data_IF_104995871359
#
_entry.id   IF_104995871359
#
_cell.length_a   1.000
_cell.length_b   1.000
_cell.length_c   1.000
_cell.angle_alpha   90.00
_cell.angle_beta   90.00
_cell.angle_gamma   90.00
#
_symmetry.space_group_name_H-M   'P 1'
#
loop_
_entity.id
_entity.type
_entity.pdbx_description
1 polymer ?
#
# COMPACT_ATOMS: atom_id res chain seq x y z
N UNK A 1 75.71 29.59 13.79
CA UNK A 1 74.86 28.84 13.50
C UNK A 1 73.85 29.41 14.24
N UNK A 2 72.18 29.01 13.33
CA UNK A 2 71.69 28.43 12.53
C UNK A 2 70.99 29.35 11.57
N UNK A 3 71.75 29.65 10.17
CA UNK A 3 70.77 28.89 8.94
C UNK A 3 69.14 29.71 8.82
N UNK A 4 69.22 30.69 7.46
CA UNK A 4 67.87 30.94 6.96
C UNK A 4 67.04 29.85 6.97
N UNK A 5 65.90 30.13 6.21
CA UNK A 5 65.31 29.77 4.83
C UNK A 5 63.80 30.99 4.62
N UNK A 6 63.95 31.82 3.40
CA UNK A 6 62.90 32.29 3.33
C UNK A 6 61.71 31.09 2.39
N UNK A 7 60.22 32.12 2.14
CA UNK A 7 59.49 31.15 1.72
C UNK A 7 58.23 31.78 1.71
N UNK A 8 57.48 33.01 0.87
CA UNK A 8 56.87 33.51 -0.72
C UNK A 8 55.63 32.74 -0.36
N UNK A 9 54.72 33.91 -0.12
CA UNK A 9 52.82 33.95 -0.95
C UNK A 9 52.23 32.78 -1.38
N UNK A 10 51.52 32.49 -0.95
CA UNK A 10 49.62 32.41 -1.48
C UNK A 10 48.83 33.06 -0.70
N UNK A 11 47.82 33.61 -1.52
CA UNK A 11 46.86 34.00 -0.57
C UNK A 11 45.82 32.58 -1.24
N UNK A 12 45.09 32.30 -0.09
CA UNK A 12 43.67 31.55 -0.51
C UNK A 12 42.21 32.18 0.78
N UNK A 13 41.23 32.48 -0.29
CA UNK A 13 40.33 33.40 0.18
C UNK A 13 39.30 32.00 0.23
N UNK A 14 38.90 30.98 1.46
CA UNK A 14 38.02 30.18 1.45
C UNK A 14 36.59 31.03 1.67
N UNK A 15 35.62 31.25 0.87
CA UNK A 15 34.31 31.69 0.77
C UNK A 15 33.82 29.97 0.87
N UNK A 16 33.29 29.63 1.79
CA UNK A 16 32.05 28.35 2.82
C UNK A 16 30.99 28.77 2.63
N UNK A 17 30.21 29.14 0.67
CA UNK A 17 28.82 29.65 0.61
C UNK A 17 28.41 28.24 1.70
N UNK A 18 26.72 28.82 2.07
CA UNK A 18 25.99 28.34 2.74
C UNK A 18 25.59 27.18 1.86
N UNK A 19 25.64 25.75 1.90
CA UNK A 19 24.64 24.86 1.54
C UNK A 19 23.26 24.86 1.63
N UNK A 20 22.58 25.34 1.06
CA UNK A 20 21.02 25.28 1.55
C UNK A 20 20.47 24.35 0.82
N UNK A 21 20.68 23.59 1.99
CA UNK A 21 19.62 22.44 1.32
C UNK A 21 18.23 22.57 1.15
N UNK A 22 17.96 22.73 -0.24
CA UNK A 22 16.47 22.62 -0.70
C UNK A 22 16.21 21.34 -0.54
N UNK A 23 15.11 21.43 0.73
CA UNK A 23 14.37 20.61 0.83
C UNK A 23 13.20 20.26 0.01
N UNK A 24 12.93 19.65 -0.94
CA UNK A 24 11.85 19.96 -2.13
C UNK A 24 10.67 19.19 -1.30
N UNK A 25 9.71 19.71 -0.77
CA UNK A 25 8.87 19.74 -0.03
C UNK A 25 7.77 19.10 -1.31
N UNK A 26 7.42 17.80 -1.66
CA UNK A 26 6.66 17.57 -2.76
C UNK A 26 5.44 17.97 -2.97
N UNK A 27 5.21 19.22 -2.97
CA UNK A 27 3.43 20.29 -2.59
C UNK A 27 2.77 19.79 -3.80
N UNK A 28 2.58 18.37 -4.15
CA UNK A 28 1.87 18.07 -5.34
C UNK A 28 0.39 17.14 -4.40
N UNK A 29 -0.95 17.86 -4.87
CA UNK A 29 -1.77 17.84 -4.69
C UNK A 29 -2.28 16.27 -5.44
N UNK A 30 -2.60 15.10 -5.26
CA UNK A 30 -2.91 14.17 -6.14
C UNK A 30 -4.53 13.98 -6.58
N UNK A 31 -4.97 14.26 -7.31
CA UNK A 31 -6.73 14.10 -7.83
C UNK A 31 -6.47 12.97 -8.31
N UNK A 32 -7.55 12.08 -7.93
CA UNK A 32 -7.88 10.80 -9.28
C UNK A 32 -9.12 10.45 -8.84
N UNK A 33 -9.68 9.74 -10.02
CA UNK A 33 -11.43 9.77 -9.99
C UNK A 33 -11.56 9.55 -11.69
N UNK A 34 -12.54 8.73 -11.93
CA UNK A 34 -13.21 7.81 -13.14
C UNK A 34 -14.28 7.95 -13.35
N UNK A 35 -14.82 8.60 -14.32
CA UNK A 35 -16.23 8.75 -15.04
C UNK A 35 -16.46 7.28 -15.68
N UNK A 36 -17.41 6.46 -15.35
CA UNK A 36 -17.97 5.52 -16.71
C UNK A 36 -19.24 5.84 -16.72
N UNK A 37 -19.53 4.47 -17.79
CA UNK A 37 -20.97 4.47 -18.10
C UNK A 37 -22.04 3.65 -17.38
N UNK A 38 -21.48 3.21 -16.54
CA UNK A 38 -21.75 2.17 -15.10
C UNK A 38 -21.18 2.31 -14.12
N UNK A 39 -21.64 2.01 -13.18
CA UNK A 39 -21.82 2.02 -11.60
C UNK A 39 -22.29 1.10 -10.80
N UNK A 40 -21.49 0.09 -10.26
CA UNK A 40 -21.91 -0.73 -9.42
C UNK A 40 -21.86 -0.04 -8.02
N UNK A 41 -22.73 -0.69 -7.00
CA UNK A 41 -22.62 -0.93 -5.26
C UNK A 41 -21.47 -1.82 -5.02
N UNK A 42 -20.48 -1.24 -4.44
CA UNK A 42 -19.13 -2.07 -3.98
C UNK A 42 -19.77 -2.51 -2.38
N UNK A 43 -19.51 -3.35 -1.81
CA UNK A 43 -19.35 -3.97 -0.32
C UNK A 43 -17.99 -4.84 0.05
N UNK A 44 -17.99 -5.47 1.18
CA UNK A 44 -16.89 -6.07 1.40
C UNK A 44 -17.42 -6.87 2.38
N UNK A 45 -17.20 -8.20 1.90
CA UNK A 45 -18.21 -9.58 2.75
C UNK A 45 -19.16 -8.75 3.17
N UNK A 46 -20.03 -8.33 2.39
CA UNK A 46 -21.64 -8.04 2.14
C UNK A 46 -22.07 -6.38 3.42
N UNK A 47 -21.04 -5.71 3.81
CA UNK A 47 -20.79 -4.41 4.69
C UNK A 47 -20.38 -3.42 3.31
N UNK A 48 -20.57 -2.38 3.16
CA UNK A 48 -21.09 -1.17 1.66
C UNK A 48 -20.49 0.13 2.96
N UNK A 49 -20.47 -0.37 4.09
CA UNK A 49 -20.59 1.11 4.72
C UNK A 49 -19.32 1.70 5.46
N UNK A 50 -18.96 0.30 6.29
CA UNK A 50 -17.37 0.29 6.95
C UNK A 50 -17.17 -1.38 7.48
N UNK A 51 -16.68 -1.77 6.11
CA UNK A 51 -16.19 -3.54 6.29
C UNK A 51 -15.04 -3.55 7.42
N UNK A 52 -14.98 -4.54 8.05
CA UNK A 52 -14.07 -4.54 8.80
C UNK A 52 -13.40 -6.51 8.83
N UNK A 53 -12.25 -6.19 8.61
CA UNK A 53 -11.65 -7.79 8.18
C UNK A 53 -10.80 -8.09 9.74
N UNK A 54 -11.13 -8.88 10.25
CA UNK A 54 -10.72 -9.42 11.57
C UNK A 54 -9.96 -10.45 11.01
N UNK A 55 -8.33 -10.04 11.37
CA UNK A 55 -7.14 -10.86 11.29
C UNK A 55 -7.10 -11.91 12.66
N UNK A 56 -6.54 -12.87 12.30
CA UNK A 56 -6.00 -14.40 13.18
C UNK A 56 -5.24 -13.43 14.44
N UNK A 57 -5.09 -14.05 15.60
CA UNK A 57 -4.11 -13.86 16.94
C UNK A 57 -2.87 -15.12 16.13
N UNK A 58 -1.61 -14.14 16.00
CA UNK A 58 -0.53 -15.14 14.97
C UNK A 58 0.51 -15.27 16.10
N UNK A 59 1.29 -16.15 16.56
CA UNK A 59 2.46 -15.81 17.33
C UNK A 59 3.58 -14.93 16.98
N UNK A 60 4.21 -14.47 17.66
CA UNK A 60 5.07 -13.45 17.48
C UNK A 60 6.50 -14.61 17.17
N UNK A 61 6.46 -15.82 17.24
CA UNK A 61 7.01 -17.00 16.86
C UNK A 61 7.22 -17.19 15.33
N UNK A 62 6.31 -16.95 14.87
CA UNK A 62 6.01 -17.15 13.37
C UNK A 62 6.33 -15.93 12.95
N UNK A 63 6.79 -14.53 13.54
CA UNK A 63 7.47 -13.49 12.45
C UNK A 63 8.34 -12.83 12.88
N UNK A 64 9.53 -14.04 13.05
CA UNK A 64 11.01 -13.72 13.52
C UNK A 64 12.13 -13.30 12.82
N UNK A 65 11.55 -13.37 11.31
CA UNK A 65 12.53 -13.04 10.18
C UNK A 65 11.60 -11.74 9.70
N UNK A 66 12.10 -10.96 9.13
CA UNK A 66 12.22 -9.81 8.03
C UNK A 66 11.77 -10.97 6.30
N UNK A 67 10.37 -10.56 5.63
CA UNK A 67 10.11 -11.50 5.06
C UNK A 67 8.91 -12.96 5.51
N UNK A 68 8.60 -12.95 6.74
CA UNK A 68 8.10 -13.66 7.35
C UNK A 68 6.73 -13.44 7.14
N UNK A 69 5.43 -14.16 6.95
CA UNK A 69 4.31 -13.47 6.80
C UNK A 69 3.09 -14.72 7.53
N UNK A 70 2.03 -14.41 7.86
CA UNK A 70 1.26 -14.84 9.09
C UNK A 70 0.05 -14.25 8.77
N UNK A 71 -1.30 -15.23 8.93
CA UNK A 71 -2.56 -14.57 9.58
C UNK A 71 -3.15 -14.50 8.53
N UNK A 72 -2.65 -15.18 7.16
CA UNK A 72 -3.37 -14.91 5.55
C UNK A 72 -5.19 -14.71 6.20
N UNK A 73 -5.98 -13.80 5.79
CA UNK A 73 -7.45 -13.70 6.09
C UNK A 73 -7.71 -13.23 5.14
N UNK A 74 -8.69 -14.33 3.94
CA UNK A 74 -9.33 -13.66 3.29
C UNK A 74 -10.70 -12.30 3.18
N UNK A 75 -10.99 -12.03 2.09
CA UNK A 75 -12.11 -11.27 2.22
C UNK A 75 -12.34 -10.72 1.00
N UNK A 76 -14.14 -10.50 0.43
CA UNK A 76 -14.74 -10.55 -0.75
C UNK A 76 -15.02 -9.60 -0.67
N UNK A 77 -14.68 -8.66 -2.29
CA UNK A 77 -15.54 -7.49 -2.51
C UNK A 77 -16.57 -7.98 -3.65
N UNK A 78 -17.79 -7.54 -3.52
CA UNK A 78 -18.74 -7.78 -4.22
C UNK A 78 -18.88 -6.61 -5.16
N UNK A 79 -19.31 -6.79 -6.28
CA UNK A 79 -19.83 -5.93 -6.82
C UNK A 79 -21.53 -5.68 -7.25
N UNK A 80 -22.84 -5.25 -6.85
CA UNK A 80 -23.98 -5.52 -7.27
C UNK A 80 -24.60 -4.42 -7.98
N UNK A 81 -25.66 -4.40 -8.88
CA UNK A 81 -26.22 -2.93 -9.52
C UNK A 81 -25.58 -2.85 -10.90
N UNK A 82 -24.53 -3.77 -11.30
CA UNK A 82 -23.97 -3.50 -12.51
C UNK A 82 -25.27 -3.38 -13.53
N UNK A 83 -24.69 -2.60 -14.60
CA UNK A 83 -25.21 -2.64 -16.00
C UNK A 83 -25.00 -3.16 -16.60
N UNK A 84 -26.14 -4.51 -17.43
CA UNK A 84 -25.75 -5.40 -17.86
C UNK A 84 -25.23 -5.46 -19.23
N UNK A 85 -24.00 -6.01 -19.56
CA UNK A 85 -23.23 -5.29 -20.82
C UNK A 85 -23.52 -6.87 -21.62
N UNK A 86 -23.43 -6.68 -22.93
CA UNK A 86 -23.61 -7.91 -23.71
C UNK A 86 -22.19 -8.54 -23.75
N UNK A 87 -21.27 -7.86 -23.51
CA UNK A 87 -19.90 -8.67 -22.98
C UNK A 87 -19.34 -8.25 -21.73
N UNK A 88 -18.36 -8.96 -21.50
CA UNK A 88 -18.08 -9.39 -20.31
C UNK A 88 -17.06 -7.96 -19.86
N UNK A 89 -16.96 -7.34 -18.47
CA UNK A 89 -16.02 -6.20 -18.18
C UNK A 89 -14.85 -6.63 -17.65
N UNK A 90 -13.99 -6.53 -17.40
CA UNK A 90 -12.82 -6.61 -16.83
C UNK A 90 -13.17 -5.51 -16.21
N UNK A 91 -12.78 -5.34 -14.54
CA UNK A 91 -12.93 -4.67 -13.32
C UNK A 91 -11.65 -4.06 -12.89
N UNK A 92 -11.05 -3.91 -12.00
CA UNK A 92 -9.92 -3.29 -11.27
C UNK A 92 -10.66 -3.08 -10.08
N UNK A 93 -9.39 -3.58 -8.90
CA UNK A 93 -9.68 -2.56 -7.26
C UNK A 93 -9.25 -1.97 -6.99
N UNK A 94 -9.29 -0.49 -7.31
CA UNK A 94 -7.86 0.40 -6.94
C UNK A 94 -8.02 0.65 -4.96
N UNK A 95 -6.81 0.05 -4.67
CA UNK A 95 -6.44 0.30 -3.18
C UNK A 95 -5.70 1.79 -2.72
N UNK A 96 -6.36 2.45 -1.94
CA UNK A 96 -5.03 3.62 -0.95
C UNK A 96 -4.69 3.13 0.81
N UNK A 97 -3.68 3.02 0.72
CA UNK A 97 -3.35 3.01 2.08
C UNK A 97 -3.24 4.38 2.95
N UNK A 98 -3.67 4.35 4.02
CA UNK A 98 -3.60 5.91 4.68
C UNK A 98 -2.33 5.94 5.84
N UNK A 99 -2.01 4.66 6.30
CA UNK A 99 -0.73 4.74 6.61
C UNK A 99 0.47 3.97 5.67
N UNK A 100 1.27 3.89 4.92
CA UNK A 100 2.07 3.43 4.06
C UNK A 100 3.65 2.95 4.59
N UNK A 101 4.29 2.36 4.71
CA UNK A 101 5.61 2.21 5.00
C UNK A 101 6.85 2.56 3.58
N UNK A 102 7.84 2.70 3.97
CA UNK A 102 8.52 2.83 2.85
C UNK A 102 8.70 1.53 1.83
N UNK A 103 7.94 0.48 2.28
CA UNK A 103 7.62 -0.41 1.21
C UNK A 103 6.54 -0.64 0.41
N UNK A 104 5.65 0.16 0.82
CA UNK A 104 4.49 0.50 0.37
C UNK A 104 3.27 -0.98 0.85
N UNK A 105 3.95 -1.19 2.25
CA UNK A 105 2.83 -2.03 2.78
C UNK A 105 2.14 -1.14 3.99
N UNK A 106 1.02 -1.29 4.29
CA UNK A 106 0.12 -0.65 5.98
C UNK A 106 0.99 -0.92 6.61
N UNK A 107 1.49 0.24 7.24
CA UNK A 107 2.05 0.56 8.56
C UNK A 107 1.49 0.54 9.79
N UNK A 108 1.77 -0.27 10.35
CA UNK A 108 1.06 -1.06 11.69
C UNK A 108 1.04 0.88 12.22
N UNK A 109 -0.87 1.16 12.77
CA UNK A 109 -0.72 1.88 13.65
C UNK A 109 -1.28 1.48 15.35
N UNK A 110 -1.23 -0.07 15.45
CA UNK A 110 -1.35 -0.73 16.65
C UNK A 110 -0.12 -0.49 17.84
N UNK A 111 0.45 -1.55 18.65
CA UNK A 111 1.24 -1.12 19.43
C UNK A 111 2.25 -2.60 19.26
N UNK A 112 2.02 -3.27 18.53
CA UNK A 112 3.15 -4.41 17.42
C UNK A 112 4.10 -3.92 17.10
N UNK A 113 5.43 -4.11 17.08
CA UNK A 113 6.27 -3.32 16.30
C UNK A 113 7.18 -4.67 15.40
N UNK A 114 7.65 -4.00 14.54
CA UNK A 114 7.90 -4.80 13.56
C UNK A 114 7.51 -5.55 12.24
N UNK A 115 5.90 -4.92 12.50
CA UNK A 115 4.89 -5.84 12.02
C UNK A 115 4.55 -4.79 11.04
N UNK A 116 3.73 -5.05 9.64
CA UNK A 116 2.76 -4.36 8.64
C UNK A 116 1.92 -5.35 8.14
N UNK A 117 1.05 -4.65 7.74
CA UNK A 117 -0.34 -5.88 6.85
C UNK A 117 0.49 -5.29 5.06
N UNK A 118 0.18 -7.02 4.85
CA UNK A 118 0.48 -6.48 2.82
C UNK A 118 -0.67 -7.42 2.80
N UNK A 119 -1.47 -6.07 1.82
CA UNK A 119 -2.57 -6.66 0.76
C UNK A 119 -2.31 -7.88 -0.21
N UNK A 120 -2.98 -8.93 -0.51
CA UNK A 120 -2.47 -9.73 -1.45
C UNK A 120 -3.25 -10.06 -2.35
N UNK A 121 -3.12 -10.96 -3.76
CA UNK A 121 -4.11 -11.93 -4.46
C UNK A 121 -4.27 -12.98 -3.70
N UNK A 122 -4.73 -14.09 -3.60
CA UNK A 122 -5.03 -15.16 -3.07
C UNK A 122 -4.21 -16.07 -3.98
N UNK A 123 -4.27 -15.89 -5.66
CA UNK A 123 -3.95 -16.70 -6.88
C UNK A 123 -2.97 -16.09 -6.64
N UNK A 124 -1.63 -15.13 -6.36
CA UNK A 124 -0.35 -14.81 -6.00
C UNK A 124 0.00 -14.02 -4.85
N UNK A 125 -0.19 -15.09 -3.78
CA UNK A 125 0.17 -14.03 -2.82
C UNK A 125 1.57 -13.85 -2.17
N UNK A 126 2.37 -14.14 -2.81
CA UNK A 126 3.83 -13.13 -3.00
C UNK A 126 4.05 -11.63 -3.67
N UNK A 127 3.03 -11.57 -4.13
CA UNK A 127 3.16 -10.51 -4.77
C UNK A 127 2.24 -9.37 -4.09
N UNK A 128 3.05 -8.46 -2.87
CA UNK A 128 1.94 -6.95 -2.85
C UNK A 128 1.09 -6.86 -3.83
N UNK A 129 -0.15 -6.39 -3.48
CA UNK A 129 -0.93 -5.34 -4.54
C UNK A 129 -0.35 -3.61 -4.28
N UNK A 130 -0.44 -3.02 -5.05
CA UNK A 130 -0.11 -1.78 -5.14
C UNK A 130 -1.32 -1.57 -4.41
N UNK A 131 -0.66 -0.21 -3.10
CA UNK A 131 -1.48 0.34 -2.14
C UNK A 131 -1.80 1.83 -2.47
N UNK A 132 -0.79 2.47 -3.59
CA UNK A 132 -0.60 3.92 -3.90
C UNK A 132 -1.65 4.56 -4.30
N UNK A 133 -3.04 3.88 -5.13
CA UNK A 133 -3.37 4.24 -5.50
C UNK A 133 -3.46 4.47 -7.08
N UNK A 134 -2.01 4.21 -7.45
CA UNK A 134 -1.57 5.03 -8.90
C UNK A 134 -2.15 3.46 -9.94
N UNK A 135 -2.29 2.15 -9.51
CA UNK A 135 -2.86 1.02 -10.63
C UNK A 135 -3.85 0.10 -9.59
N UNK A 136 -4.76 -0.44 -10.81
CA UNK A 136 -5.38 -0.89 -9.90
C UNK A 136 -5.54 -2.65 -10.33
N UNK A 137 -5.68 -3.28 -9.17
CA UNK A 137 -5.38 -4.75 -9.35
C UNK A 137 -6.91 -5.65 -9.82
N UNK A 138 -5.99 -6.66 -10.71
CA UNK A 138 -6.99 -6.96 -11.45
C UNK A 138 -8.08 -7.86 -10.64
N UNK A 139 -9.07 -8.55 -10.78
CA UNK A 139 -9.17 -9.57 -9.87
C UNK A 139 -11.15 -9.75 -10.68
N UNK A 140 -11.89 -8.45 -10.46
CA UNK A 140 -13.17 -8.49 -10.74
C UNK A 140 -13.57 -8.69 -12.37
N UNK A 141 -14.72 -9.43 -12.68
CA UNK A 141 -15.52 -9.39 -13.85
C UNK A 141 -16.33 -9.84 -14.00
N UNK A 142 -17.04 -9.16 -14.96
CA UNK A 142 -18.53 -8.79 -14.73
C UNK A 142 -18.74 -9.48 -15.97
N UNK A 143 -19.21 -10.83 -16.01
CA UNK A 143 -20.33 -11.73 -17.13
C UNK A 143 -20.80 -10.77 -17.60
N UNK A 144 -20.68 -11.62 -19.38
CA UNK A 144 -21.91 -10.58 -20.43
C UNK A 144 -23.41 -11.02 -19.67
N UNK A 145 -24.21 -10.04 -19.96
CA UNK A 145 -25.53 -10.05 -19.39
C UNK A 145 -25.53 -10.14 -17.46
N UNK A 146 -24.60 -10.16 -16.86
CA UNK A 146 -24.29 -10.00 -15.26
C UNK A 146 -24.89 -8.85 -14.54
N UNK A 147 -25.30 -8.84 -13.90
CA UNK A 147 -25.41 -7.50 -13.05
C UNK A 147 -24.76 -7.18 -11.87
N UNK A 148 -23.68 -8.59 -11.18
CA UNK A 148 -22.64 -8.56 -10.07
C UNK A 148 -21.69 -9.59 -10.37
N UNK A 149 -20.53 -9.00 -9.43
CA UNK A 149 -19.90 -10.22 -9.84
C UNK A 149 -18.97 -9.77 -8.21
N UNK A 150 -17.91 -10.98 -7.82
CA UNK A 150 -17.67 -10.93 -7.20
C UNK A 150 -15.92 -11.21 -7.31
N UNK A 151 -14.88 -11.00 -5.90
CA UNK A 151 -13.68 -11.39 -5.63
C UNK A 151 -12.49 -11.60 -4.23
N UNK A 152 -11.86 -12.45 -4.39
CA UNK A 152 -11.33 -12.25 -3.28
C UNK A 152 -9.89 -11.99 -3.32
N UNK A 153 -9.72 -11.27 -2.07
CA UNK A 153 -8.24 -10.61 -1.86
C UNK A 153 -8.16 -11.04 -0.91
N UNK A 154 -6.70 -11.15 0.34
CA UNK A 154 -6.08 -11.50 1.21
C UNK A 154 -5.37 -10.24 1.72
N UNK A 155 -5.89 -10.55 3.20
CA UNK A 155 -4.96 -9.56 4.01
C UNK A 155 -3.59 -10.66 4.87
N UNK A 156 -2.41 -10.14 5.38
CA UNK A 156 -1.57 -10.82 5.78
C UNK A 156 -0.76 -10.19 6.96
N UNK A 157 -0.31 -10.35 7.93
CA UNK A 157 0.74 -9.93 8.68
C UNK A 157 2.21 -10.54 7.97
N UNK A 158 3.10 -8.98 7.97
CA UNK A 158 3.91 -9.25 7.29
C UNK A 158 4.98 -8.61 8.44
N UNK A 159 6.58 -9.53 8.55
CA UNK A 159 7.45 -9.24 9.46
C UNK A 159 8.38 -8.50 8.76
N UNK A 160 8.82 -6.74 9.56
CA UNK A 160 9.71 -6.18 8.59
C UNK A 160 10.83 -6.46 9.25
N UNK A 161 10.87 -7.30 10.59
CA UNK A 161 12.15 -7.64 11.25
C UNK A 161 11.52 -8.51 12.61
N UNK A 162 12.20 -8.72 13.70
CA UNK A 162 11.66 -9.34 14.49
C UNK A 162 10.37 -9.18 15.29
N UNK A 163 9.24 -9.23 15.03
CA UNK A 163 7.85 -8.68 15.60
C UNK A 163 7.99 -9.14 17.32
N UNK A 164 7.32 -8.11 17.81
CA UNK A 164 7.01 -7.89 19.43
C UNK A 164 5.64 -8.12 19.59
N UNK A 165 5.01 -8.70 20.49
CA UNK A 165 3.62 -8.87 20.77
C UNK A 165 2.81 -7.27 20.78
N UNK A 166 1.48 -7.33 20.00
CA UNK A 166 1.13 -5.67 20.47
C UNK A 166 -0.44 -6.05 19.15
N UNK A 167 -1.15 -4.96 19.32
CA UNK A 167 -2.02 -4.99 18.58
C UNK A 167 -1.29 -4.46 16.64
N UNK A 168 -2.43 -5.40 16.14
CA UNK A 168 -2.01 -4.50 14.75
C UNK A 168 -3.09 -3.96 13.78
N UNK A 169 -3.08 -2.59 13.54
CA UNK A 169 -4.36 -2.13 13.28
C UNK A 169 -3.73 -1.15 11.61
N UNK A 170 -4.67 -1.78 10.31
CA UNK A 170 -4.42 -0.77 8.84
C UNK A 170 -5.22 -0.38 8.25
N UNK A 171 -5.32 0.54 7.35
CA UNK A 171 -6.87 1.02 6.31
C UNK A 171 -6.41 1.32 5.48
N UNK A 172 -7.53 1.05 4.09
CA UNK A 172 -6.92 1.28 2.93
C UNK A 172 -8.42 1.87 2.77
N UNK A 173 -8.85 3.25 2.25
CA UNK A 173 -9.61 3.45 0.77
C UNK A 173 -9.75 2.64 0.01
N UNK A 174 -11.08 2.36 -0.87
CA UNK A 174 -10.94 1.11 -1.86
C UNK A 174 -11.96 1.77 -3.02
N UNK A 175 -11.44 1.86 -4.55
CA UNK A 175 -12.56 1.71 -5.51
C UNK A 175 -12.03 0.74 -6.43
N UNK A 176 -13.48 0.82 -7.10
CA UNK A 176 -13.40 -0.01 -8.61
C UNK A 176 -13.24 1.11 -9.82
N UNK A 177 -12.69 0.48 -10.76
CA UNK A 177 -12.10 1.10 -11.75
C UNK A 177 -12.59 0.16 -13.02
N UNK A 178 -13.32 0.36 -14.05
CA UNK A 178 -14.17 -0.36 -15.17
C UNK A 178 -13.44 0.33 -16.80
N UNK A 179 -11.94 0.66 -16.60
CA UNK A 179 -11.13 0.38 -17.39
C UNK A 179 -10.08 -0.42 -17.88
#
# INVERSE_FOLDING_TARGET
MKKNLIAIVIATTSVVSGVSTSVFADNTIKFQGEVADQTCVVDINGNASSPMILLPTVPASALVTAGSTAGTTNFTINITGCTASTSATAIKTVFVGNNLNSHGRMGNTGSATNVSLQLVDPASPTTPLDLTGQTGSPGLNLAANATSASYDYAVQYYAEGIAKAGSVLGSVQYAVSYQ
#
